data_IF_935050744573
#
_entry.id   IF_935050744573
#
_cell.length_a   1.000
_cell.length_b   1.000
_cell.length_c   1.000
_cell.angle_alpha   90.00
_cell.angle_beta   90.00
_cell.angle_gamma   90.00
#
_symmetry.space_group_name_H-M   'P 1'
#
loop_
_entity.id
_entity.type
_entity.pdbx_description
1 polymer ?
#
# COMPACT_ATOMS: atom_id res chain seq x y z
N UNK A 1 -32.86 -13.29 50.32
CA UNK A 1 -33.10 -12.46 49.19
C UNK A 1 -31.80 -10.87 49.15
N UNK A 2 -31.11 -10.30 49.99
CA UNK A 2 -30.27 -9.20 49.90
C UNK A 2 -28.80 -9.64 50.09
N UNK A 3 -28.81 -11.03 50.25
CA UNK A 3 -27.44 -11.35 50.52
C UNK A 3 -26.87 -12.08 49.22
N UNK A 4 -27.96 -12.77 48.37
CA UNK A 4 -27.83 -12.94 46.78
C UNK A 4 -27.29 -11.62 45.58
N UNK A 5 -28.29 -10.30 46.14
CA UNK A 5 -28.19 -9.19 45.34
C UNK A 5 -26.77 -8.72 45.91
N UNK A 6 -26.25 -9.04 47.22
CA UNK A 6 -24.74 -8.30 47.71
C UNK A 6 -23.83 -9.02 46.68
N UNK A 7 -24.18 -10.94 46.57
CA UNK A 7 -23.01 -11.21 45.53
C UNK A 7 -22.61 -11.26 44.24
N UNK A 8 -24.09 -10.86 43.82
CA UNK A 8 -24.27 -10.85 41.97
C UNK A 8 -23.53 -9.24 41.91
N UNK A 9 -23.68 -8.51 42.36
CA UNK A 9 -23.41 -7.21 43.03
C UNK A 9 -21.60 -7.05 42.67
N UNK A 10 -21.12 -7.80 44.07
CA UNK A 10 -19.46 -7.97 44.03
C UNK A 10 -19.24 -8.45 42.72
N UNK A 11 -19.52 -9.70 42.25
CA UNK A 11 -19.48 -10.30 40.80
C UNK A 11 -19.16 -9.11 39.75
N UNK A 12 -20.22 -8.44 39.66
CA UNK A 12 -20.08 -7.72 38.18
C UNK A 12 -19.20 -6.92 38.68
N UNK A 13 -18.98 -6.06 39.80
CA UNK A 13 -17.78 -5.20 39.78
C UNK A 13 -16.62 -6.23 39.87
N UNK A 14 -16.46 -7.07 40.49
CA UNK A 14 -14.99 -8.00 39.69
C UNK A 14 -14.75 -8.14 38.30
N UNK A 15 -16.27 -8.35 38.32
CA UNK A 15 -15.80 -9.01 36.77
C UNK A 15 -15.44 -7.70 35.43
N UNK A 16 -16.20 -6.63 35.82
CA UNK A 16 -16.41 -5.22 34.85
C UNK A 16 -14.53 -4.54 35.86
N UNK A 17 -13.76 -4.48 37.21
CA UNK A 17 -12.59 -4.39 37.12
C UNK A 17 -11.58 -5.52 36.34
N UNK A 18 -11.80 -6.36 35.96
CA UNK A 18 -10.85 -7.35 35.77
C UNK A 18 -11.09 -7.16 33.78
N UNK A 19 -12.60 -6.80 33.29
CA UNK A 19 -12.38 -6.38 32.19
C UNK A 19 -11.61 -4.76 31.60
N UNK A 20 -11.58 -3.79 32.66
CA UNK A 20 -11.51 -2.69 32.17
C UNK A 20 -10.06 -3.06 32.79
N UNK A 21 -9.22 -3.76 33.52
CA UNK A 21 -8.06 -4.09 33.67
C UNK A 21 -7.30 -4.72 32.26
N UNK A 22 -8.15 -5.94 31.43
CA UNK A 22 -7.28 -6.31 30.18
C UNK A 22 -7.48 -5.30 29.26
N UNK A 23 -8.49 -4.54 29.07
CA UNK A 23 -8.72 -3.16 28.16
C UNK A 23 -7.65 -2.14 28.35
N UNK A 24 -7.11 -2.14 29.55
CA UNK A 24 -5.83 -1.17 29.85
C UNK A 24 -5.07 -1.93 29.56
N UNK A 25 -4.57 -3.13 29.98
CA UNK A 25 -3.34 -3.46 29.45
C UNK A 25 -3.39 -3.65 27.79
N UNK A 26 -4.30 -4.28 27.22
CA UNK A 26 -4.58 -4.57 25.97
C UNK A 26 -3.93 -2.83 25.15
N UNK A 27 -4.48 -2.06 25.75
CA UNK A 27 -4.10 -0.62 25.21
C UNK A 27 -2.93 -0.18 25.30
N UNK A 28 -2.27 -0.49 26.40
CA UNK A 28 -1.05 -0.35 26.96
C UNK A 28 0.10 -0.68 26.13
N UNK A 29 -0.09 -1.93 25.89
CA UNK A 29 0.43 -2.91 25.17
C UNK A 29 0.45 -2.37 23.69
N UNK A 30 -0.38 -1.94 23.21
CA UNK A 30 -0.89 -1.53 21.47
C UNK A 30 0.13 -0.31 21.56
N UNK A 31 0.38 0.47 22.32
CA UNK A 31 0.85 1.61 22.33
C UNK A 31 2.53 1.70 22.32
N UNK A 32 3.11 0.93 23.63
CA UNK A 32 4.08 0.51 23.69
C UNK A 32 4.71 -0.22 22.30
N UNK A 33 4.29 -1.50 21.60
CA UNK A 33 4.32 -1.76 20.68
C UNK A 33 4.45 -0.97 19.05
N UNK A 34 3.96 0.24 19.44
CA UNK A 34 3.78 1.45 18.23
C UNK A 34 4.95 2.21 19.00
N UNK A 35 5.05 2.61 19.95
CA UNK A 35 6.15 3.23 20.15
C UNK A 35 7.50 2.62 19.67
N UNK A 36 7.57 1.43 20.08
CA UNK A 36 8.44 0.58 20.00
C UNK A 36 9.06 0.81 18.25
N UNK A 37 8.15 -0.23 17.44
CA UNK A 37 8.48 0.17 16.24
C UNK A 37 8.14 1.70 15.64
N UNK A 38 8.29 2.83 16.12
CA UNK A 38 8.62 4.07 15.65
C UNK A 38 9.82 4.39 15.45
N UNK A 39 11.10 3.89 16.20
CA UNK A 39 12.41 3.37 15.85
C UNK A 39 12.64 3.12 14.98
N UNK A 40 12.40 2.27 14.21
CA UNK A 40 12.55 2.05 13.02
C UNK A 40 11.78 2.07 11.94
N UNK A 41 12.08 3.28 11.24
CA UNK A 41 11.11 3.54 9.89
C UNK A 41 12.12 2.85 9.00
N UNK A 42 11.24 2.49 7.79
CA UNK A 42 11.51 1.25 6.43
C UNK A 42 11.40 2.63 5.79
N UNK A 43 12.59 2.79 5.83
CA UNK A 43 12.83 3.81 4.12
C UNK A 43 13.85 3.66 4.00
N UNK A 44 14.77 2.99 3.07
CA UNK A 44 15.87 2.54 2.75
C UNK A 44 16.25 3.68 1.40
N UNK A 45 17.53 4.04 1.09
CA UNK A 45 18.06 4.84 -0.16
C UNK A 45 19.33 4.22 -0.48
N UNK A 46 20.02 4.34 -1.78
CA UNK A 46 20.83 4.49 -2.46
C UNK A 46 21.92 4.53 -1.30
N UNK A 47 23.25 3.74 -1.32
CA UNK A 47 24.03 3.75 -0.66
C UNK A 47 25.20 3.87 -1.68
N UNK A 48 25.03 4.16 -2.65
CA UNK A 48 25.93 4.35 -3.95
C UNK A 48 25.67 5.84 -4.82
N UNK A 49 26.68 5.82 -5.45
CA UNK A 49 26.68 7.07 -6.10
C UNK A 49 25.32 7.41 -7.61
N UNK A 50 24.84 8.77 -7.55
CA UNK A 50 24.01 8.95 -8.86
C UNK A 50 24.70 8.81 -9.70
N UNK A 51 24.43 8.63 -10.83
CA UNK A 51 25.04 8.70 -11.84
C UNK A 51 23.81 9.05 -13.64
N UNK A 52 24.75 9.66 -14.53
CA UNK A 52 23.62 10.17 -15.49
C UNK A 52 23.58 9.03 -16.40
N UNK A 53 22.20 8.94 -16.35
CA UNK A 53 20.93 8.15 -17.34
C UNK A 53 20.80 8.60 -18.27
N UNK A 54 20.99 9.93 -18.75
CA UNK A 54 20.21 10.75 -19.91
C UNK A 54 21.16 9.94 -21.09
N UNK A 55 22.39 9.93 -21.45
CA UNK A 55 22.63 9.17 -22.40
C UNK A 55 21.86 7.81 -22.69
N UNK A 56 22.01 6.84 -21.57
CA UNK A 56 20.79 5.56 -21.77
C UNK A 56 19.66 5.54 -22.54
N UNK A 57 18.41 6.62 -22.19
CA UNK A 57 17.34 6.85 -22.54
C UNK A 57 17.42 7.17 -24.12
N UNK A 58 18.06 7.56 -24.68
CA UNK A 58 18.76 8.29 -26.25
C UNK A 58 19.24 6.70 -26.59
N UNK A 59 19.39 6.00 -26.47
CA UNK A 59 20.27 4.44 -27.11
C UNK A 59 18.77 4.11 -27.90
N UNK A 60 18.66 3.33 -29.04
CA UNK A 60 17.86 2.62 -30.09
C UNK A 60 17.33 1.81 -28.93
N UNK A 61 18.46 0.55 -28.61
CA UNK A 61 17.97 -0.47 -27.85
C UNK A 61 18.95 -0.34 -26.82
N UNK A 62 18.64 -1.06 -25.52
CA UNK A 62 19.26 -1.21 -24.35
C UNK A 62 19.76 -2.85 -24.28
N UNK A 63 20.74 -2.60 -23.31
CA UNK A 63 21.09 -3.81 -22.90
C UNK A 63 20.82 -4.28 -21.67
N UNK A 64 20.89 -5.76 -21.53
CA UNK A 64 20.41 -6.07 -19.93
C UNK A 64 21.26 -5.49 -19.02
N UNK A 65 22.64 -5.01 -19.17
CA UNK A 65 23.44 -4.46 -18.28
C UNK A 65 22.86 -2.79 -17.87
N UNK A 66 22.29 -2.13 -19.07
CA UNK A 66 21.86 -0.91 -19.47
C UNK A 66 20.48 -1.04 -18.12
N UNK A 67 19.55 -2.02 -18.69
CA UNK A 67 18.30 -2.06 -17.87
C UNK A 67 18.76 -2.19 -16.08
N UNK A 68 19.87 -3.08 -16.04
CA UNK A 68 19.94 -3.40 -14.49
C UNK A 68 20.49 -1.85 -14.05
N UNK A 69 21.36 -1.08 -14.73
CA UNK A 69 21.48 -0.10 -14.32
C UNK A 69 20.77 1.31 -14.08
N UNK A 70 19.72 1.33 -14.78
CA UNK A 70 18.44 1.72 -14.82
C UNK A 70 17.40 1.32 -13.69
N UNK A 71 17.07 0.50 -13.18
CA UNK A 71 16.45 -0.18 -12.22
C UNK A 71 17.70 0.26 -11.15
N UNK A 72 18.37 0.11 -10.76
CA UNK A 72 19.47 0.50 -9.63
C UNK A 72 19.48 2.15 -9.49
N UNK A 73 19.45 2.65 -10.34
CA UNK A 73 19.04 4.44 -10.36
C UNK A 73 17.52 5.01 -10.30
N UNK A 74 17.05 4.06 -10.28
CA UNK A 74 15.46 4.89 -10.45
C UNK A 74 14.39 3.48 -9.66
N UNK A 75 14.72 2.43 -9.40
CA UNK A 75 13.70 1.50 -8.58
C UNK A 75 12.64 1.55 -10.08
N UNK A 76 12.79 1.59 -11.27
CA UNK A 76 11.69 0.99 -12.48
C UNK A 76 12.13 0.33 -13.04
N UNK A 77 11.98 -1.01 -12.95
CA UNK A 77 11.81 -2.21 -14.01
C UNK A 77 11.94 -1.99 -15.28
N UNK A 78 12.39 -2.63 -16.44
CA UNK A 78 12.19 -2.86 -17.70
C UNK A 78 10.89 -2.59 -18.24
N UNK A 79 9.86 -3.10 -17.64
CA UNK A 79 8.71 -2.71 -17.98
C UNK A 79 8.10 -1.37 -17.81
N UNK A 80 8.86 -0.62 -17.11
CA UNK A 80 8.22 0.67 -16.69
C UNK A 80 8.96 1.41 -17.48
N UNK A 81 10.63 1.41 -17.57
CA UNK A 81 11.38 1.73 -18.14
C UNK A 81 11.08 1.85 -20.13
N UNK A 82 10.89 0.73 -20.64
CA UNK A 82 10.15 0.86 -21.76
C UNK A 82 8.91 1.51 -21.90
N UNK A 83 7.83 1.50 -20.95
CA UNK A 83 7.02 2.04 -21.35
C UNK A 83 6.71 3.74 -21.74
N UNK A 84 8.10 4.15 -20.43
CA UNK A 84 8.31 5.54 -20.70
C UNK A 84 9.18 6.36 -21.36
N UNK A 85 10.26 5.50 -21.76
CA UNK A 85 11.07 5.70 -23.04
C UNK A 85 10.52 5.97 -24.15
N UNK A 86 9.39 5.87 -24.92
CA UNK A 86 8.64 5.83 -25.89
C UNK A 86 8.59 7.14 -26.27
N UNK A 87 8.43 8.19 -25.48
CA UNK A 87 8.10 9.59 -25.52
C UNK A 87 8.87 10.31 -24.66
N UNK A 88 8.99 11.71 -25.07
CA UNK A 88 10.05 12.56 -24.03
C UNK A 88 9.38 13.08 -23.35
N UNK A 89 8.22 13.38 -22.66
CA UNK A 89 7.99 13.45 -21.33
C UNK A 89 7.83 12.27 -20.39
N UNK A 90 7.97 10.80 -21.02
CA UNK A 90 8.40 9.52 -20.20
C UNK A 90 10.12 9.77 -19.87
N UNK A 91 10.95 10.12 -20.47
CA UNK A 91 12.26 10.10 -20.32
C UNK A 91 12.45 10.91 -19.08
N UNK A 92 11.90 12.64 -19.71
CA UNK A 92 11.67 13.44 -18.41
C UNK A 92 11.41 13.09 -16.99
N UNK A 93 10.72 12.47 -17.14
CA UNK A 93 9.69 11.08 -16.21
C UNK A 93 10.68 10.58 -15.36
N UNK A 94 11.50 9.76 -15.86
CA UNK A 94 12.56 8.97 -15.58
C UNK A 94 13.61 9.53 -14.82
N UNK A 95 13.86 10.61 -15.35
CA UNK A 95 15.29 11.64 -14.65
C UNK A 95 14.38 12.06 -13.31
N UNK A 96 13.25 12.52 -13.45
CA UNK A 96 12.45 12.80 -12.29
C UNK A 96 12.45 11.99 -11.22
N UNK A 97 12.20 10.88 -11.48
CA UNK A 97 12.48 9.45 -10.53
C UNK A 97 13.41 9.47 -9.96
N UNK A 98 14.89 8.95 -10.72
CA UNK A 98 16.01 9.41 -10.59
C UNK A 98 16.23 10.43 -9.20
N UNK A 99 16.13 11.50 -9.55
CA UNK A 99 16.11 12.75 -8.89
C UNK A 99 15.41 12.32 -7.32
N UNK A 100 14.28 12.29 -7.21
CA UNK A 100 13.71 11.18 -6.07
C UNK A 100 14.19 10.34 -5.45
N UNK A 101 14.70 9.30 -6.02
CA UNK A 101 15.21 8.24 -5.41
C UNK A 101 16.82 8.54 -4.53
N UNK A 102 17.61 9.80 -5.05
CA UNK A 102 18.82 10.08 -4.49
C UNK A 102 18.59 11.29 -3.62
N UNK A 103 17.23 11.34 -3.46
CA UNK A 103 16.60 13.11 -2.70
C UNK A 103 16.99 12.77 -1.46
N UNK A 104 17.53 14.09 -0.53
CA UNK A 104 17.42 13.89 0.69
C UNK A 104 16.03 14.20 1.75
N UNK A 105 15.44 13.28 1.66
CA UNK A 105 13.77 12.83 2.28
C UNK A 105 14.82 12.92 3.63
N UNK A 106 14.01 13.80 4.54
CA UNK A 106 13.32 13.64 5.79
C UNK A 106 12.07 12.12 6.03
N UNK A 107 11.92 11.98 7.32
CA UNK A 107 10.88 11.20 7.52
C UNK A 107 9.71 11.02 8.73
N UNK A 108 9.28 11.23 8.80
CA UNK A 108 8.24 11.05 10.34
C UNK A 108 6.59 10.14 9.95
N UNK A 109 6.43 9.53 11.07
CA UNK A 109 5.01 9.10 11.53
C UNK A 109 4.22 9.94 11.64
N UNK A 110 2.99 9.77 11.28
CA UNK A 110 2.13 10.57 10.85
C UNK A 110 0.57 9.34 11.92
N UNK A 111 -0.09 9.67 12.99
CA UNK A 111 -0.90 8.66 13.57
C UNK A 111 -2.41 9.37 13.25
N UNK A 112 -3.22 8.64 12.68
CA UNK A 112 -4.49 8.85 12.49
C UNK A 112 -5.43 7.84 12.89
N UNK A 113 -5.14 7.51 13.93
CA UNK A 113 -5.79 6.19 14.61
C UNK A 113 -5.98 5.92 15.97
N UNK A 114 -6.09 5.30 17.22
CA UNK A 114 -5.44 4.70 18.21
C UNK A 114 -4.17 4.38 17.83
N UNK A 115 -4.02 3.51 17.18
CA UNK A 115 -2.61 2.25 16.73
C UNK A 115 -2.18 2.68 15.50
N UNK A 116 -3.17 3.63 14.66
CA UNK A 116 -2.45 3.18 12.90
C UNK A 116 -1.75 4.47 12.74
N UNK A 117 -0.58 3.89 12.31
CA UNK A 117 0.63 4.98 11.54
C UNK A 117 0.80 5.14 10.36
N UNK A 118 1.00 6.20 9.65
CA UNK A 118 1.66 5.80 8.33
C UNK A 118 3.18 6.24 8.29
N UNK A 119 4.19 5.62 7.84
CA UNK A 119 5.49 6.14 7.67
C UNK A 119 6.06 6.98 6.12
N UNK A 120 5.85 8.71 6.49
CA UNK A 120 5.45 9.85 5.27
C UNK A 120 6.96 10.04 5.09
N UNK A 121 7.37 10.64 4.02
CA UNK A 121 8.56 11.58 4.11
C UNK A 121 8.56 12.94 4.14
N UNK A 122 9.54 14.00 4.62
CA UNK A 122 9.37 14.87 4.68
C UNK A 122 9.06 15.29 6.45
N UNK A 123 7.87 16.12 6.45
CA UNK A 123 7.60 16.55 8.12
C UNK A 123 6.07 16.11 7.85
N UNK A 124 5.56 16.74 9.29
CA UNK A 124 3.65 16.89 9.12
C UNK A 124 3.46 18.76 8.78
N UNK A 125 2.77 18.76 7.81
CA UNK A 125 2.46 19.75 7.41
C UNK A 125 3.81 20.72 6.10
N UNK A 126 4.70 19.82 6.50
CA UNK A 126 5.36 19.91 5.13
C UNK A 126 5.79 18.81 4.92
N UNK A 127 5.04 18.00 3.82
CA UNK A 127 5.07 16.24 3.28
C UNK A 127 6.21 16.54 1.74
N UNK A 128 7.02 16.11 1.49
CA UNK A 128 7.98 15.84 0.72
C UNK A 128 6.98 14.75 -0.47
N UNK A 129 7.69 14.97 -1.83
CA UNK A 129 6.77 14.22 -2.36
C UNK A 129 7.65 13.05 -3.40
N UNK A 130 7.75 11.78 -3.43
CA UNK A 130 8.31 10.64 -4.57
C UNK A 130 7.48 10.94 -5.86
N UNK A 131 8.04 10.34 -6.89
CA UNK A 131 7.84 10.47 -8.48
C UNK A 131 7.35 8.92 -8.57
N UNK A 132 6.25 8.99 -9.20
CA UNK A 132 5.32 7.32 -9.79
C UNK A 132 5.91 7.46 -10.96
N UNK A 133 6.30 6.08 -11.47
CA UNK A 133 6.21 6.15 -12.82
C UNK A 133 4.82 6.06 -13.65
N UNK A 134 4.60 6.23 -14.77
CA UNK A 134 3.66 6.60 -15.81
C UNK A 134 2.87 5.07 -15.16
N UNK A 135 1.66 5.58 -14.38
CA UNK A 135 0.78 5.21 -14.07
C UNK A 135 -0.80 4.49 -15.24
N UNK A 136 -1.68 3.55 -15.43
CA UNK A 136 -2.34 2.85 -16.39
C UNK A 136 -3.22 2.63 -15.51
N UNK A 137 -4.16 2.87 -15.68
CA UNK A 137 -5.69 2.55 -15.18
C UNK A 137 -5.83 1.08 -15.28
N UNK A 138 -6.19 -0.16 -14.01
CA UNK A 138 -5.26 -0.81 -13.86
C UNK A 138 -4.48 -1.64 -13.13
N UNK A 139 -3.57 -0.52 -12.98
CA UNK A 139 -2.39 -0.58 -11.98
C UNK A 139 -2.89 -0.62 -10.54
N UNK A 140 -1.61 -1.27 -9.50
CA UNK A 140 -2.21 -1.66 -8.38
C UNK A 140 -0.78 -0.89 -7.39
N UNK A 141 -0.96 -0.13 -6.06
CA UNK A 141 0.01 0.28 -5.32
C UNK A 141 -0.39 -0.14 -4.48
N UNK A 142 0.62 -0.78 -3.70
CA UNK A 142 1.06 -1.38 -2.40
C UNK A 142 2.02 -0.93 -1.51
N UNK A 143 2.48 -0.61 -0.38
CA UNK A 143 3.51 0.42 0.55
C UNK A 143 3.30 -0.85 1.72
N UNK A 144 4.63 -0.57 2.09
CA UNK A 144 4.93 -1.30 3.80
C UNK A 144 4.75 -0.07 4.75
N UNK A 145 4.60 0.95 4.55
CA UNK A 145 4.42 2.19 5.06
C UNK A 145 3.37 2.20 6.07
N UNK A 146 2.04 1.46 5.92
CA UNK A 146 1.12 1.46 7.15
C UNK A 146 0.92 0.59 8.20
N UNK A 147 1.52 0.69 9.58
CA UNK A 147 1.56 0.05 10.47
C UNK A 147 -0.20 -0.32 11.61
N UNK A 148 -0.18 -1.20 11.83
CA UNK A 148 -1.55 -1.05 13.12
C UNK A 148 -0.64 -1.72 14.16
N UNK A 149 -0.44 -0.89 15.27
CA UNK A 149 0.71 -1.14 16.29
C UNK A 149 1.87 -1.69 16.15
N UNK A 150 2.63 -2.85 16.12
CA UNK A 150 3.82 -3.24 15.51
C UNK A 150 3.51 -3.78 14.63
N UNK A 151 2.64 -3.97 13.91
CA UNK A 151 2.34 -4.20 12.69
C UNK A 151 2.08 -4.11 11.28
N UNK A 152 3.24 -4.28 10.80
CA UNK A 152 3.12 -3.52 9.32
C UNK A 152 2.42 -4.51 8.61
N UNK A 153 1.03 -4.27 8.84
CA UNK A 153 0.02 -4.61 7.32
C UNK A 153 0.42 -3.91 6.13
N UNK A 154 1.30 -2.73 5.84
CA UNK A 154 0.98 -1.87 4.88
C UNK A 154 -0.39 -1.58 4.24
N UNK A 155 -0.74 -1.19 3.11
CA UNK A 155 -1.78 -0.59 2.06
C UNK A 155 -1.80 -0.65 1.07
N UNK A 156 -2.72 -1.27 0.26
CA UNK A 156 -3.35 -0.86 -1.24
C UNK A 156 -4.16 -0.18 -1.86
N UNK A 157 -3.86 0.11 -2.98
CA UNK A 157 -5.20 0.93 -3.73
C UNK A 157 -5.25 0.48 -5.04
N UNK A 158 -6.58 0.78 -5.81
CA UNK A 158 -6.31 0.55 -7.03
C UNK A 158 -6.06 1.51 -7.83
N UNK A 159 -5.20 1.78 -8.95
CA UNK A 159 -5.74 2.94 -10.28
C UNK A 159 -6.88 2.75 -11.02
N UNK A 160 -8.02 3.51 -10.78
CA UNK A 160 -9.43 3.80 -11.38
C UNK A 160 -9.07 4.81 -12.35
N UNK A 161 -8.24 5.09 -12.45
CA UNK A 161 -7.61 6.33 -13.65
C UNK A 161 -6.54 6.80 -13.87
N UNK A 162 -5.52 6.49 -14.49
CA UNK A 162 -3.65 6.37 -14.98
C UNK A 162 -3.42 7.94 -15.25
N UNK A 163 -4.55 8.63 -15.97
CA UNK A 163 -4.35 9.78 -16.73
C UNK A 163 -4.39 10.94 -15.19
N UNK A 164 -5.76 10.50 -15.00
CA UNK A 164 -6.06 11.62 -13.63
C UNK A 164 -5.51 11.10 -12.17
N UNK A 165 -4.91 10.42 -12.44
CA UNK A 165 -4.15 10.01 -11.12
C UNK A 165 -5.24 9.29 -9.62
N UNK A 166 -5.89 8.71 -10.23
CA UNK A 166 -7.23 8.66 -9.22
C UNK A 166 -6.87 7.07 -8.76
N UNK A 167 -7.48 6.74 -7.72
CA UNK A 167 -6.97 5.41 -7.26
C UNK A 167 -8.37 4.98 -6.06
N UNK A 168 -8.69 3.98 -6.22
CA UNK A 168 -10.03 3.47 -5.15
C UNK A 168 -9.36 2.96 -3.88
N UNK A 169 -9.53 3.26 -2.59
CA UNK A 169 -8.79 2.85 -1.41
C UNK A 169 -9.88 2.84 -0.75
N UNK A 170 -9.29 2.20 0.66
CA UNK A 170 -10.08 1.91 1.82
C UNK A 170 -9.13 2.05 3.11
N UNK A 171 -9.45 2.94 3.57
CA UNK A 171 -7.91 3.24 4.16
C UNK A 171 -7.89 2.81 5.98
N UNK A 172 -9.33 2.85 6.53
CA UNK A 172 -9.14 3.19 8.02
C UNK A 172 -10.54 2.34 8.55
N UNK A 173 -10.30 2.26 10.21
CA UNK A 173 -12.26 1.87 10.58
C UNK A 173 -12.35 3.19 11.23
N UNK A 174 -13.94 2.98 10.67
CA UNK A 174 -14.75 4.43 10.51
C UNK A 174 -14.94 4.93 9.35
N UNK A 175 -14.09 4.51 8.12
CA UNK A 175 -14.03 5.38 7.11
C UNK A 175 -15.08 4.45 5.96
N UNK A 176 -15.16 4.92 4.87
CA UNK A 176 -16.15 4.12 3.89
C UNK A 176 -14.92 4.47 2.56
N UNK A 177 -14.76 3.06 1.30
CA UNK A 177 -14.11 3.24 0.60
C UNK A 177 -13.95 3.91 -0.06
N UNK A 178 -13.26 4.87 -0.95
CA UNK A 178 -13.60 6.44 -1.71
C UNK A 178 -12.16 6.38 -2.65
N UNK A 179 -12.55 7.12 -3.87
CA UNK A 179 -11.77 7.66 -4.77
C UNK A 179 -10.59 9.22 -4.18
N UNK A 180 -10.21 8.73 -4.10
CA UNK A 180 -8.71 9.28 -4.04
C UNK A 180 -7.76 9.77 -4.87
N UNK A 181 -6.53 10.56 -4.73
CA UNK A 181 -5.54 10.86 -5.74
C UNK A 181 -4.52 9.83 -5.19
N UNK A 182 -4.02 10.04 -6.29
CA UNK A 182 -2.25 9.04 -6.00
C UNK A 182 -1.55 9.61 -5.00
N UNK A 183 -1.65 10.76 -4.74
CA UNK A 183 -0.83 12.25 -3.94
C UNK A 183 -0.39 11.26 -3.03
N UNK A 184 -1.52 10.57 -1.90
CA UNK A 184 -1.72 9.73 -0.99
C UNK A 184 -0.29 8.80 -0.73
N UNK A 185 0.10 8.23 -1.99
CA UNK A 185 1.45 7.19 -1.80
C UNK A 185 2.19 8.34 -2.21
N UNK A 186 2.47 9.13 -2.95
CA UNK A 186 3.84 9.67 -3.33
C UNK A 186 4.26 10.69 -2.06
N UNK A 187 3.47 10.52 -0.72
CA UNK A 187 4.30 11.29 0.29
C UNK A 187 4.47 9.97 1.47
N UNK A 188 4.38 8.51 1.10
CA UNK A 188 4.64 7.40 1.83
C UNK A 188 6.06 7.05 1.94
N UNK A 189 6.55 6.90 2.47
CA UNK A 189 8.19 6.64 2.77
C UNK A 189 8.71 5.38 1.67
N UNK A 190 7.59 4.52 1.36
CA UNK A 190 7.89 3.95 0.12
C UNK A 190 6.59 2.77 -0.34
N UNK A 191 6.71 2.66 -1.64
CA UNK A 191 5.71 2.22 -2.29
C UNK A 191 6.53 1.27 -3.38
N UNK A 192 5.28 0.08 -3.77
CA UNK A 192 5.49 -0.57 -5.14
C UNK A 192 4.04 -0.26 -5.90
N UNK A 193 4.72 0.12 -7.34
CA UNK A 193 3.54 -0.03 -8.23
C UNK A 193 3.43 -1.49 -8.82
N UNK A 194 2.67 -2.18 -8.92
CA UNK A 194 2.25 -3.29 -9.80
C UNK A 194 1.51 -3.45 -11.02
N UNK A 195 1.45 -3.55 -12.16
CA UNK A 195 0.85 -4.10 -13.30
C UNK A 195 0.28 -5.54 -13.69
N UNK A 196 -1.01 -5.25 -13.51
CA UNK A 196 -1.60 -6.46 -13.56
C UNK A 196 -0.93 -7.34 -15.47
N UNK A 197 -1.26 -8.37 -15.44
CA UNK A 197 -0.59 -9.40 -16.92
C UNK A 197 -1.93 -9.47 -17.52
N UNK A 198 -2.49 -8.72 -17.32
CA UNK A 198 -3.80 -8.87 -18.55
C UNK A 198 -3.97 -7.75 -19.28
N UNK A 199 -4.78 -7.70 -20.72
CA UNK A 199 -4.98 -6.55 -21.18
C UNK A 199 -5.40 -5.19 -21.50
N UNK A 200 -5.42 -4.47 -21.76
CA UNK A 200 -6.26 -2.79 -21.11
C UNK A 200 -7.94 -2.94 -21.65
N UNK A 201 -8.18 -3.58 -21.99
CA UNK A 201 -9.67 -3.65 -22.10
C UNK A 201 -10.32 -4.52 -20.64
N UNK A 202 -9.59 -5.64 -20.24
CA UNK A 202 -9.58 -6.16 -18.87
C UNK A 202 -9.43 -5.36 -17.67
N UNK A 203 -8.53 -4.49 -17.91
CA UNK A 203 -7.82 -3.56 -16.80
C UNK A 203 -8.76 -2.76 -16.30
N UNK A 204 -9.69 -1.74 -17.84
CA UNK A 204 -10.75 -1.19 -17.26
C UNK A 204 -12.06 -1.49 -17.48
N UNK A 205 -12.30 -2.91 -17.42
CA UNK A 205 -13.89 -3.45 -16.97
C UNK A 205 -13.33 -3.34 -15.32
N UNK A 206 -12.16 -3.96 -15.01
CA UNK A 206 -11.73 -3.82 -13.31
C UNK A 206 -12.38 -2.78 -12.86
N UNK A 207 -11.43 -1.94 -13.77
CA UNK A 207 -11.59 -0.12 -13.10
C UNK A 207 -13.22 0.22 -12.57
N UNK A 208 -13.73 0.31 -13.89
CA UNK A 208 -15.31 0.46 -14.20
C UNK A 208 -16.09 -0.32 -12.92
N UNK A 209 -15.89 -1.59 -12.53
CA UNK A 209 -16.49 -2.22 -11.64
C UNK A 209 -16.36 -2.12 -10.74
N UNK A 210 -14.80 -1.30 -10.63
CA UNK A 210 -14.64 -1.13 -9.15
C UNK A 210 -15.37 0.50 -8.82
N UNK A 211 -15.28 1.28 -9.62
CA UNK A 211 -15.75 2.96 -9.78
C UNK A 211 -18.02 2.68 -9.22
N UNK A 212 -18.08 1.77 -9.91
CA UNK A 212 -19.80 1.19 -9.73
C UNK A 212 -20.09 0.40 -8.47
N UNK A 213 -19.07 -0.52 -7.80
CA UNK A 213 -19.85 -1.29 -6.87
C UNK A 213 -18.65 -1.41 -5.67
N UNK A 214 -17.57 -0.59 -5.72
CA UNK A 214 -16.88 -1.11 -4.39
C UNK A 214 -16.73 0.42 -3.75
N UNK A 215 -17.44 1.52 -4.12
CA UNK A 215 -17.25 2.93 -3.49
C UNK A 215 -18.06 2.77 -2.47
N UNK A 216 -17.77 3.79 -1.36
CA UNK A 216 -18.85 4.08 -0.31
C UNK A 216 -18.82 2.51 0.34
N UNK A 217 -18.08 1.34 0.69
CA UNK A 217 -17.91 0.44 1.47
C UNK A 217 -17.39 0.72 2.65
N UNK A 218 -18.23 0.17 4.04
CA UNK A 218 -17.69 0.33 5.26
C UNK A 218 -15.89 -0.48 5.36
N UNK A 219 -15.41 0.18 5.88
CA UNK A 219 -13.79 -0.57 6.11
C UNK A 219 -14.29 -1.01 7.77
N UNK A 220 -13.79 -2.51 7.13
CA UNK A 220 -13.73 -3.59 8.17
C UNK A 220 -12.45 -4.62 7.91
N UNK A 221 -11.39 -4.87 8.56
CA UNK A 221 -9.99 -5.78 8.62
C UNK A 221 -10.81 -7.36 8.32
N UNK A 222 -12.01 -7.49 9.31
CA UNK A 222 -12.17 -9.11 10.08
C UNK A 222 -13.00 -9.79 8.62
N UNK A 223 -13.03 -9.03 7.61
CA UNK A 223 -13.40 -9.55 5.98
C UNK A 223 -12.39 -10.77 5.58
N UNK A 224 -13.16 -11.88 5.69
CA UNK A 224 -12.32 -13.04 4.77
C UNK A 224 -12.23 -14.36 6.33
N UNK A 225 -11.97 -13.49 7.30
CA UNK A 225 -12.09 -13.85 8.34
C UNK A 225 -13.23 -14.00 9.43
N UNK A 226 -14.06 -13.55 9.86
CA UNK A 226 -14.99 -13.53 10.40
C UNK A 226 -16.50 -13.33 9.40
N UNK A 227 -15.91 -13.01 8.32
CA UNK A 227 -17.09 -13.01 7.14
C UNK A 227 -16.55 -13.74 6.02
N UNK A 228 -17.71 -14.11 5.03
CA UNK A 228 -17.09 -14.48 3.66
C UNK A 228 -15.93 -13.76 2.80
N UNK A 229 -15.21 -14.55 2.52
CA UNK A 229 -13.70 -13.02 1.81
C UNK A 229 -14.57 -12.92 0.18
N UNK A 230 -15.46 -14.17 -0.38
CA UNK A 230 -16.68 -13.03 -1.95
C UNK A 230 -17.80 -13.23 -1.25
N UNK A 231 -18.29 -12.20 -1.37
CA UNK A 231 -19.95 -12.27 -1.37
C UNK A 231 -20.30 -11.21 -2.98
N UNK A 232 -21.69 -11.84 -3.48
CA UNK A 232 -22.00 -11.03 -4.67
C UNK A 232 -22.29 -9.81 -4.63
N UNK A 233 -23.14 -9.26 -3.14
CA UNK A 233 -23.08 -8.07 -2.72
C UNK A 233 -22.29 -7.64 -1.34
N UNK A 234 -21.02 -6.77 -2.21
CA UNK A 234 -19.71 -6.90 -1.02
C UNK A 234 -20.52 -5.28 -0.16
N UNK A 235 -20.40 -5.18 1.33
CA UNK A 235 -21.02 -4.44 2.16
C UNK A 235 -20.41 -3.75 2.91
N UNK A 236 -18.91 -4.50 3.35
CA UNK A 236 -17.82 -4.22 3.88
C UNK A 236 -16.19 -4.30 3.01
N UNK A 237 -15.00 -3.74 3.47
CA UNK A 237 -13.74 -4.18 2.61
C UNK A 237 -12.75 -3.71 3.97
N UNK A 238 -11.57 -3.88 3.43
CA UNK A 238 -10.48 -3.08 3.94
C UNK A 238 -9.24 -3.13 2.51
N UNK A 239 -8.03 -2.40 2.54
CA UNK A 239 -7.30 -2.18 1.09
C UNK A 239 -7.03 -3.21 0.45
N UNK A 240 -6.49 -4.56 1.14
CA UNK A 240 -6.06 -5.49 0.38
C UNK A 240 -7.33 -5.77 -0.23
N UNK A 241 -8.53 -6.72 0.09
CA UNK A 241 -9.65 -6.89 0.02
C UNK A 241 -9.99 -6.31 -1.10
N UNK A 242 -10.26 -4.79 -1.35
CA UNK A 242 -11.11 -4.10 -2.22
C UNK A 242 -10.22 -4.61 -3.56
N UNK A 243 -8.93 -4.03 -3.39
CA UNK A 243 -8.72 -4.46 -4.50
C UNK A 243 -8.20 -6.00 -5.57
N UNK A 244 -8.27 -6.82 -4.50
CA UNK A 244 -8.53 -8.13 -4.71
C UNK A 244 -10.24 -8.52 -5.52
N UNK A 245 -10.93 -7.61 -4.76
CA UNK A 245 -12.26 -8.30 -4.59
C UNK A 245 -12.64 -7.29 -6.60
N UNK A 246 -11.74 -6.40 -6.79
CA UNK A 246 -12.31 -5.78 -8.40
C UNK A 246 -11.86 -7.19 -9.46
N UNK A 247 -10.72 -7.59 -9.07
CA UNK A 247 -9.87 -8.52 -10.04
C UNK A 247 -10.89 -9.71 -9.93
N UNK A 248 -11.42 -10.48 -8.29
CA UNK A 248 -11.76 -10.96 -8.67
C UNK A 248 -13.22 -11.73 -9.55
N UNK A 249 -14.10 -10.48 -9.43
CA UNK A 249 -15.33 -10.05 -10.34
C UNK A 249 -15.09 -11.01 -11.43
N UNK A 250 -13.55 -10.59 -12.26
CA UNK A 250 -13.44 -10.92 -13.67
C UNK A 250 -12.61 -12.63 -13.40
N UNK A 251 -12.37 -13.50 -12.61
CA UNK A 251 -11.52 -14.23 -12.35
C UNK A 251 -10.00 -14.63 -12.29
N UNK A 252 -9.83 -13.18 -12.31
CA UNK A 252 -8.54 -13.09 -11.58
C UNK A 252 -8.16 -13.33 -10.42
N UNK A 253 -8.01 -13.84 -9.50
CA UNK A 253 -7.21 -14.08 -8.11
C UNK A 253 -6.08 -13.54 -7.67
N UNK A 254 -5.98 -12.27 -7.29
CA UNK A 254 -4.77 -11.70 -7.31
C UNK A 254 -3.96 -11.68 -5.73
N UNK A 255 -4.67 -13.01 -5.22
CA UNK A 255 -4.14 -13.25 -3.53
C UNK A 255 -3.10 -14.66 -4.18
N UNK A 256 -2.07 -14.38 -3.53
CA UNK A 256 -0.96 -15.30 -3.84
C UNK A 256 -0.79 -16.71 -3.15
N UNK A 257 -1.70 -16.45 -2.06
CA UNK A 257 -1.93 -17.32 -0.72
C UNK A 257 -3.16 -18.08 -0.59
N UNK A 258 -3.82 -17.74 -0.97
CA UNK A 258 -5.30 -17.94 -1.19
C UNK A 258 -6.10 -17.64 0.35
N UNK A 259 -5.40 -17.05 1.43
CA UNK A 259 -5.84 -16.76 2.68
C UNK A 259 -7.30 -16.28 2.92
N UNK A 260 -7.57 -15.87 4.22
CA UNK A 260 -8.83 -15.30 4.32
C UNK A 260 -9.01 -13.46 4.50
N UNK A 261 -7.59 -13.27 5.21
CA UNK A 261 -6.78 -11.99 4.53
C UNK A 261 -6.39 -11.65 3.52
N UNK A 262 -6.70 -10.69 2.37
CA UNK A 262 -5.51 -10.33 1.21
C UNK A 262 -4.70 -8.96 1.68
N UNK A 263 -3.67 -9.58 1.41
CA UNK A 263 -2.61 -8.75 2.10
C UNK A 263 -1.99 -7.78 1.22
N UNK A 264 -1.15 -6.60 1.17
CA UNK A 264 -0.43 -5.67 0.11
C UNK A 264 0.78 -6.76 -0.21
N UNK A 265 1.37 -7.80 0.59
CA UNK A 265 2.27 -8.82 -0.13
C UNK A 265 1.61 -9.55 -0.74
N UNK A 266 0.56 -10.31 -0.81
CA UNK A 266 -0.27 -11.37 -1.42
C UNK A 266 -0.10 -10.87 -2.94
N UNK A 267 -0.13 -9.50 -3.37
CA UNK A 267 -0.66 -9.03 -4.42
C UNK A 267 0.86 -8.39 -5.13
N UNK A 268 1.92 -8.49 -4.28
CA UNK A 268 3.06 -8.49 -4.96
C UNK A 268 3.88 -10.15 -4.77
N UNK A 269 3.60 -11.00 -4.20
CA UNK A 269 3.84 -12.41 -5.13
C UNK A 269 2.98 -13.08 -5.73
N UNK A 270 1.76 -12.47 -5.86
CA UNK A 270 0.41 -12.97 -7.38
C UNK A 270 1.26 -13.01 -8.61
N UNK A 271 1.21 -14.22 -9.03
CA UNK A 271 1.70 -14.25 -10.78
C UNK A 271 0.85 -13.67 -11.71
N UNK A 272 0.21 -12.93 -11.28
CA UNK A 272 -0.83 -12.16 -12.33
C UNK A 272 -0.37 -10.04 -11.85
N UNK A 273 1.04 -10.54 -11.67
CA UNK A 273 1.18 -9.05 -11.18
C UNK A 273 2.65 -8.60 -11.87
N UNK A 274 3.11 -7.65 -11.80
CA UNK A 274 4.52 -7.38 -12.83
C UNK A 274 4.96 -6.31 -11.40
N UNK A 275 6.26 -6.03 -10.98
CA UNK A 275 6.64 -4.57 -10.52
C UNK A 275 6.96 -4.10 -11.72
N UNK A 276 6.45 -2.53 -11.15
CA UNK A 276 6.81 -1.73 -12.21
C UNK A 276 8.25 -0.65 -11.92
N UNK A 277 8.12 -0.09 -10.55
CA UNK A 277 8.48 0.13 -9.65
C UNK A 277 8.32 0.33 -8.36
N UNK A 278 9.73 0.38 -7.54
CA UNK A 278 10.08 0.41 -6.38
C UNK A 278 10.27 1.63 -6.26
N UNK A 279 10.66 2.18 -4.72
CA UNK A 279 10.72 3.49 -4.12
C UNK A 279 11.28 3.01 -2.77
N UNK A 280 11.83 3.22 -1.98
CA UNK A 280 12.20 3.67 -0.72
C UNK A 280 11.92 2.37 0.12
N UNK A 281 12.13 1.31 -1.19
CA UNK A 281 12.43 -0.10 -0.15
C UNK A 281 14.29 -0.43 -1.16
N UNK A 282 14.80 -1.64 -0.49
CA UNK A 282 16.08 -2.36 -0.93
C UNK A 282 16.10 -2.67 -2.28
N UNK A 283 16.22 -1.93 -3.30
CA UNK A 283 16.66 -2.53 -4.44
C UNK A 283 17.34 -3.97 -4.74
N UNK A 284 18.21 -4.19 -3.90
CA UNK A 284 18.91 -5.32 -3.82
C UNK A 284 18.31 -7.04 -2.89
N UNK A 285 17.56 -6.59 -2.59
CA UNK A 285 16.88 -7.87 -1.64
C UNK A 285 15.77 -8.49 -2.76
N UNK A 286 16.41 -10.06 -2.70
CA UNK A 286 15.27 -10.52 -4.24
C UNK A 286 14.18 -10.25 -3.56
N UNK A 287 13.38 -10.12 -1.72
CA UNK A 287 12.42 -10.05 -1.61
C UNK A 287 11.77 -9.14 -0.83
N UNK A 288 10.99 -8.06 -1.76
CA UNK A 288 10.77 -6.44 -1.05
C UNK A 288 9.66 -6.80 0.59
N UNK A 289 9.56 -7.37 0.88
CA UNK A 289 8.10 -7.68 2.06
C UNK A 289 8.50 -8.59 2.76
#
# INVERSE_FOLDING_TARGET
MQEVKKKKRKFWIIFGSVFLSLVVCFLTIGQIGAFSTAKTLHFWRPNYAKVDIAPLLEKTELTEDDYQLLYRQTGVTKLGIDDMREDEAGKKRILEIQNCLFADYSTYKDCFGLFTYTEELGKKGAEQYSKLARLRTGDVLVSTSMLVSWWRLGHSALVIDGDAGHILEAVQAGWVSEISSVTTFNTRANFILLRPKVDVEMKMQVADYAKKNLVGLRYDLTVGVLSKKYKKEQKKSHCGHIVWRAYKEFGIDIDSNGGGIVTPEDMYYSEYMEVVQVFGLDLNLDKLW
#
